data_IF_031012864819
#
_entry.id   IF_031012864819
#
_cell.length_a   1.000
_cell.length_b   1.000
_cell.length_c   1.000
_cell.angle_alpha   90.00
_cell.angle_beta   90.00
_cell.angle_gamma   90.00
#
_symmetry.space_group_name_H-M   'P 1'
#
loop_
_entity.id
_entity.type
_entity.pdbx_description
1 polymer ?
#
# COMPACT_ATOMS: atom_id res chain seq x y z
N UNK A 1 -51.70 -71.94 5.86
CA UNK A 1 -50.42 -72.19 7.07
C UNK A 1 -49.16 -72.14 5.84
N UNK A 2 -48.12 -71.43 6.51
CA UNK A 2 -47.40 -70.89 7.27
C UNK A 2 -46.15 -70.89 6.77
N UNK A 3 -45.59 -69.94 6.96
CA UNK A 3 -43.56 -69.54 6.91
C UNK A 3 -43.12 -70.36 6.27
N UNK A 4 -41.78 -69.81 6.01
CA UNK A 4 -41.01 -68.79 6.16
C UNK A 4 -39.76 -68.52 5.46
N UNK A 5 -39.06 -67.50 5.57
CA UNK A 5 -37.68 -67.13 4.95
C UNK A 5 -37.51 -65.92 4.03
N UNK A 6 -37.00 -64.85 3.94
CA UNK A 6 -35.93 -64.03 4.34
C UNK A 6 -34.75 -64.20 3.88
N UNK A 7 -34.27 -63.67 2.69
CA UNK A 7 -33.21 -63.52 2.45
C UNK A 7 -32.96 -61.77 1.72
N UNK A 8 -32.42 -60.69 2.98
CA UNK A 8 -31.56 -59.77 2.37
C UNK A 8 -30.03 -59.67 2.29
N UNK A 9 -29.85 -59.23 1.42
CA UNK A 9 -28.45 -58.54 1.67
C UNK A 9 -28.15 -56.90 0.66
N UNK A 10 -28.44 -56.83 1.83
CA UNK A 10 -27.02 -55.09 1.68
C UNK A 10 -26.97 -54.46 0.43
N UNK A 11 -27.96 -54.21 -0.36
CA UNK A 11 -27.51 -52.71 -1.41
C UNK A 11 -28.32 -51.61 -1.12
N UNK A 12 -28.35 -51.08 -0.10
CA UNK A 12 -28.81 -49.64 0.29
C UNK A 12 -28.21 -48.82 1.43
N UNK A 13 -27.00 -49.12 1.62
CA UNK A 13 -25.95 -48.15 2.40
C UNK A 13 -24.81 -47.90 1.64
N UNK A 14 -24.64 -47.22 0.27
CA UNK A 14 -23.94 -46.37 -0.17
C UNK A 14 -24.92 -45.35 -0.58
N UNK A 15 -25.81 -44.67 -0.39
CA UNK A 15 -26.98 -43.91 -1.10
C UNK A 15 -26.79 -42.74 0.15
N UNK A 16 -26.14 -42.18 1.10
CA UNK A 16 -26.37 -41.33 2.08
C UNK A 16 -25.51 -40.65 2.45
N UNK A 17 -24.35 -40.32 1.43
CA UNK A 17 -23.08 -39.81 1.86
C UNK A 17 -22.78 -38.97 0.63
N UNK A 18 -23.48 -38.27 0.06
CA UNK A 18 -22.83 -36.95 -0.98
C UNK A 18 -24.29 -36.13 -1.20
N UNK A 19 -24.61 -35.52 -0.36
CA UNK A 19 -25.24 -33.97 0.05
C UNK A 19 -23.68 -33.41 0.75
N UNK A 20 -22.84 -32.99 0.54
CA UNK A 20 -21.77 -32.74 0.56
C UNK A 20 -22.33 -31.03 -0.42
N UNK A 21 -23.65 -30.98 0.39
CA UNK A 21 -23.69 -28.90 -0.15
C UNK A 21 -22.52 -28.18 -0.24
N UNK A 22 -22.20 -27.78 -1.48
CA UNK A 22 -21.18 -26.92 -2.16
C UNK A 22 -22.13 -25.48 -1.78
N UNK A 23 -21.80 -24.93 -0.65
CA UNK A 23 -22.16 -24.05 -0.30
C UNK A 23 -21.23 -22.85 -1.41
N UNK A 24 -21.64 -22.54 -3.19
CA UNK A 24 -21.25 -21.66 -3.15
C UNK A 24 -20.78 -20.65 -2.19
N UNK A 25 -19.80 -20.50 -1.25
CA UNK A 25 -19.43 -18.70 -0.93
C UNK A 25 -19.28 -17.97 -2.20
N UNK A 26 -20.17 -17.32 -2.27
CA UNK A 26 -19.83 -15.79 -3.63
C UNK A 26 -18.66 -15.35 -2.39
N UNK A 27 -18.02 -14.64 -3.54
CA UNK A 27 -17.09 -13.92 -2.58
C UNK A 27 -17.42 -12.51 -2.36
N UNK A 28 -17.36 -11.98 -1.38
CA UNK A 28 -18.40 -10.83 -0.92
C UNK A 28 -17.95 -9.67 -2.00
N UNK A 29 -19.02 -8.99 -2.80
CA UNK A 29 -18.78 -7.95 -4.22
C UNK A 29 -18.02 -6.63 -3.40
N UNK A 30 -16.76 -6.69 -3.74
CA UNK A 30 -16.22 -5.23 -3.17
C UNK A 30 -16.73 -3.80 -3.95
N UNK A 31 -17.20 -2.91 -3.29
CA UNK A 31 -18.02 -1.39 -3.62
C UNK A 31 -16.88 -0.69 -3.78
N UNK A 32 -16.24 -0.17 -4.65
CA UNK A 32 -15.25 1.04 -4.73
C UNK A 32 -16.42 2.23 -4.20
N UNK A 33 -15.86 3.31 -2.84
CA UNK A 33 -16.80 4.33 -2.60
C UNK A 33 -16.39 5.41 -2.74
N UNK A 34 -16.56 6.52 -3.77
CA UNK A 34 -16.08 8.11 -4.02
C UNK A 34 -17.00 8.83 -2.86
N UNK A 35 -16.62 9.88 -2.55
CA UNK A 35 -17.08 10.64 -1.53
C UNK A 35 -16.78 12.14 -2.79
N UNK A 36 -18.38 12.61 -2.94
CA UNK A 36 -18.33 14.00 -3.67
C UNK A 36 -17.57 15.15 -3.21
N UNK A 37 -16.57 15.84 -3.75
CA UNK A 37 -16.16 16.95 -3.44
C UNK A 37 -16.64 18.23 -3.85
N UNK A 38 -16.05 19.16 -3.29
CA UNK A 38 -16.71 20.69 -3.74
C UNK A 38 -16.01 21.12 -5.22
N UNK A 39 -17.19 21.24 -6.20
CA UNK A 39 -16.67 21.32 -7.95
C UNK A 39 -16.91 20.37 -8.65
N UNK A 40 -16.66 19.07 -7.80
CA UNK A 40 -17.03 17.70 -8.72
C UNK A 40 -18.23 17.52 -9.73
N UNK A 41 -18.30 17.03 -10.76
CA UNK A 41 -19.17 17.03 -11.68
C UNK A 41 -19.22 15.02 -12.10
N UNK A 42 -20.73 14.66 -11.84
CA UNK A 42 -20.48 13.01 -11.84
C UNK A 42 -19.79 12.50 -13.22
N UNK A 43 -20.24 13.63 -14.58
CA UNK A 43 -19.47 13.44 -15.41
C UNK A 43 -17.57 13.39 -15.64
N UNK A 44 -17.05 14.30 -14.78
CA UNK A 44 -15.73 14.37 -14.57
C UNK A 44 -15.53 12.55 -13.70
N UNK A 45 -16.02 12.63 -12.37
CA UNK A 45 -15.98 11.38 -11.46
C UNK A 45 -15.73 10.12 -12.33
N UNK A 46 -16.93 9.93 -13.20
CA UNK A 46 -17.10 8.99 -14.09
C UNK A 46 -16.07 8.58 -15.01
N UNK A 47 -15.25 9.86 -15.92
CA UNK A 47 -14.44 9.80 -16.70
C UNK A 47 -13.23 9.26 -16.06
N UNK A 48 -12.74 9.94 -14.86
CA UNK A 48 -11.31 9.41 -14.56
C UNK A 48 -11.17 8.02 -13.56
N UNK A 49 -12.66 7.39 -13.41
CA UNK A 49 -12.81 5.79 -12.75
C UNK A 49 -13.36 4.83 -14.25
N UNK A 50 -13.09 5.72 -15.60
CA UNK A 50 -13.47 4.96 -16.76
C UNK A 50 -14.82 4.28 -17.02
N UNK A 51 -15.93 4.71 -16.15
CA UNK A 51 -17.03 4.66 -16.03
C UNK A 51 -18.02 5.19 -17.45
N UNK A 52 -18.71 4.62 -17.87
CA UNK A 52 -19.93 5.52 -17.97
C UNK A 52 -20.76 6.38 -16.90
N UNK A 53 -21.23 7.46 -17.33
CA UNK A 53 -21.50 8.25 -16.67
C UNK A 53 -22.98 7.89 -16.19
N UNK A 54 -23.80 7.28 -17.27
CA UNK A 54 -25.46 6.15 -16.98
C UNK A 54 -25.39 4.96 -16.20
N UNK A 55 -23.99 4.69 -16.43
CA UNK A 55 -23.93 3.15 -15.35
C UNK A 55 -23.47 4.32 -13.86
N UNK A 56 -22.75 4.93 -13.61
CA UNK A 56 -22.49 5.67 -12.58
C UNK A 56 -23.80 6.07 -11.68
N UNK A 57 -24.66 6.33 -12.58
CA UNK A 57 -25.64 7.03 -12.11
C UNK A 57 -26.64 5.38 -11.58
N UNK A 58 -26.79 4.97 -12.94
CA UNK A 58 -27.89 3.88 -12.22
C UNK A 58 -27.37 2.89 -10.98
N UNK A 59 -26.20 2.59 -10.45
CA UNK A 59 -25.59 1.84 -9.49
C UNK A 59 -25.93 2.78 -7.95
N UNK A 60 -25.65 4.05 -8.27
CA UNK A 60 -26.14 5.09 -7.35
C UNK A 60 -27.75 5.40 -7.12
N UNK A 61 -27.88 4.98 -8.20
CA UNK A 61 -29.43 5.32 -7.77
C UNK A 61 -29.68 6.91 -8.06
N UNK A 62 -28.93 7.63 -8.94
CA UNK A 62 -28.75 8.84 -9.11
C UNK A 62 -30.12 9.37 -9.98
N UNK A 63 -30.89 10.39 -9.99
CA UNK A 63 -32.32 10.48 -11.02
C UNK A 63 -31.65 11.80 -11.25
N UNK A 64 -31.11 12.55 -10.40
CA UNK A 64 -31.07 14.31 -10.95
C UNK A 64 -29.46 14.40 -10.76
N UNK A 65 -28.73 15.28 -11.65
CA UNK A 65 -27.08 15.47 -11.01
C UNK A 65 -27.38 16.77 -10.33
N UNK A 66 -28.14 17.67 -10.36
CA UNK A 66 -28.13 18.59 -9.06
C UNK A 66 -28.31 18.15 -7.76
N UNK A 67 -28.85 16.97 -7.47
CA UNK A 67 -29.06 16.89 -6.32
C UNK A 67 -27.97 16.41 -5.40
N UNK A 68 -26.47 15.61 -6.50
CA UNK A 68 -25.32 15.26 -5.80
C UNK A 68 -24.72 16.78 -4.82
N UNK A 69 -24.51 16.16 -3.71
CA UNK A 69 -23.72 17.40 -2.69
C UNK A 69 -22.36 16.72 -2.37
N UNK A 70 -21.86 17.81 -2.12
CA UNK A 70 -20.27 17.92 -1.27
C UNK A 70 -20.66 16.76 0.07
N UNK A 71 -19.58 15.85 0.39
CA UNK A 71 -19.41 14.60 1.13
C UNK A 71 -20.91 13.42 0.90
N UNK A 72 -21.67 13.49 -0.69
CA UNK A 72 -22.52 12.41 -0.54
C UNK A 72 -21.10 11.11 -1.09
N UNK A 73 -21.76 9.89 -0.73
CA UNK A 73 -21.23 8.51 -1.43
C UNK A 73 -21.59 7.94 -2.76
N UNK A 74 -20.97 7.81 -3.26
CA UNK A 74 -21.05 7.18 -5.05
C UNK A 74 -20.33 5.73 -5.00
N UNK A 75 -21.26 5.07 -5.30
CA UNK A 75 -20.79 3.57 -5.41
C UNK A 75 -20.23 3.54 -7.05
N UNK A 76 -18.68 3.36 -7.16
CA UNK A 76 -17.70 3.37 -8.39
C UNK A 76 -17.82 1.85 -8.75
N UNK A 77 -18.87 1.66 -9.72
CA UNK A 77 -18.85 0.37 -10.75
C UNK A 77 -17.63 -0.14 -11.11
N UNK A 78 -17.37 -0.89 -10.09
CA UNK A 78 -16.09 -2.04 -10.82
C UNK A 78 -16.13 -2.90 -12.36
N UNK A 79 -15.51 -2.58 -13.45
CA UNK A 79 -15.75 -3.84 -14.31
C UNK A 79 -16.12 -5.11 -14.03
N UNK A 80 -16.86 -6.04 -13.81
CA UNK A 80 -17.53 -7.29 -13.43
C UNK A 80 -16.34 -7.61 -14.36
N UNK A 81 -14.95 -8.66 -13.84
CA UNK A 81 -13.77 -9.13 -14.57
C UNK A 81 -14.43 -10.36 -15.44
N UNK A 82 -14.45 -10.04 -15.96
CA UNK A 82 -15.03 -11.32 -17.28
C UNK A 82 -13.53 -11.78 -17.59
N UNK A 83 -12.86 -12.92 -17.23
CA UNK A 83 -11.54 -13.48 -17.93
C UNK A 83 -11.61 -13.91 -18.80
N UNK A 84 -11.14 -13.30 -19.85
CA UNK A 84 -11.10 -13.68 -21.62
C UNK A 84 -9.89 -12.85 -22.07
N UNK A 85 -8.76 -14.04 -22.56
CA UNK A 85 -7.88 -13.45 -22.83
C UNK A 85 -7.39 -12.39 -24.37
N UNK A 86 -6.57 -11.71 -23.90
CA UNK A 86 -6.03 -11.36 -24.93
C UNK A 86 -6.19 -10.03 -26.06
N UNK A 87 -5.07 -9.20 -26.00
CA UNK A 87 -4.98 -8.68 -27.55
C UNK A 87 -5.91 -7.41 -28.09
N UNK A 88 -4.95 -6.62 -27.65
CA UNK A 88 -5.08 -4.99 -29.13
C UNK A 88 -5.97 -4.26 -29.68
N UNK A 89 -5.92 -3.02 -29.65
CA UNK A 89 -6.72 -1.78 -30.08
C UNK A 89 -7.95 -1.22 -28.62
N UNK A 90 -7.47 -0.33 -28.10
CA UNK A 90 -7.27 1.28 -29.13
C UNK A 90 -6.65 2.35 -28.18
N UNK A 91 -5.33 2.59 -29.06
CA UNK A 91 -4.59 3.94 -28.99
C UNK A 91 -5.48 5.15 -29.79
N UNK A 92 -5.82 5.97 -29.56
CA UNK A 92 -5.93 7.28 -29.89
C UNK A 92 -7.33 8.21 -29.11
N UNK A 93 -6.64 8.36 -27.79
CA UNK A 93 -7.57 10.23 -27.17
C UNK A 93 -6.74 10.76 -26.55
N UNK A 94 -5.37 10.93 -26.93
CA UNK A 94 -4.73 11.85 -26.32
C UNK A 94 -3.85 12.82 -27.90
N UNK A 95 -4.54 13.63 -28.51
CA UNK A 95 -3.85 14.53 -29.38
C UNK A 95 -4.91 15.69 -28.93
N UNK A 96 -4.15 16.88 -28.36
CA UNK A 96 -4.71 18.21 -28.07
C UNK A 96 -4.87 18.37 -26.81
N UNK A 97 -3.74 18.91 -25.95
CA UNK A 97 -4.22 19.49 -24.82
C UNK A 97 -2.90 20.86 -24.74
N UNK A 98 -3.26 22.11 -24.93
CA UNK A 98 -1.72 23.22 -25.20
C UNK A 98 -1.59 23.54 -23.82
N UNK A 99 -0.22 23.90 -23.14
CA UNK A 99 -0.10 24.36 -22.12
C UNK A 99 -0.65 26.04 -21.86
N UNK A 100 -1.09 26.38 -20.95
CA UNK A 100 -1.19 27.40 -20.53
C UNK A 100 -0.70 27.72 -19.17
N UNK A 101 0.39 29.03 -18.53
CA UNK A 101 0.48 28.35 -17.38
C UNK A 101 -0.02 29.50 -16.68
N UNK A 102 -1.13 28.63 -15.55
CA UNK A 102 -2.26 29.81 -14.36
C UNK A 102 -1.51 29.60 -13.35
N UNK A 103 -0.68 29.95 -12.59
CA UNK A 103 -0.45 29.99 -10.90
C UNK A 103 -1.73 29.96 -10.29
N UNK A 104 -2.44 29.03 -9.68
CA UNK A 104 -2.96 29.27 -9.18
C UNK A 104 -2.13 28.73 -7.37
N UNK A 105 -2.49 29.81 -6.13
CA UNK A 105 -2.46 29.88 -4.98
C UNK A 105 -3.84 29.08 -4.30
N UNK A 106 -3.72 27.88 -3.98
CA UNK A 106 -4.65 27.51 -2.90
C UNK A 106 -4.52 27.56 -1.24
N UNK A 107 -5.46 28.44 -1.04
CA UNK A 107 -5.41 28.76 0.64
C UNK A 107 -5.95 27.10 1.13
N UNK A 108 -5.88 26.48 1.39
CA UNK A 108 -5.87 25.45 2.13
C UNK A 108 -7.00 25.57 3.75
N UNK A 109 -8.02 25.80 3.48
CA UNK A 109 -8.86 25.35 4.70
C UNK A 109 -9.90 24.53 4.82
N UNK A 110 -9.32 23.11 5.39
CA UNK A 110 -10.46 21.73 5.02
C UNK A 110 -10.50 20.83 6.04
N UNK A 111 -11.88 21.10 7.19
CA UNK A 111 -12.12 20.36 8.20
C UNK A 111 -13.03 19.23 7.30
N UNK A 112 -12.55 17.92 6.99
CA UNK A 112 -13.28 16.73 6.15
C UNK A 112 -14.05 16.10 7.30
N UNK A 113 -15.54 16.48 6.89
CA UNK A 113 -16.23 15.27 8.08
C UNK A 113 -16.86 14.61 7.21
N UNK A 114 -16.60 13.02 7.13
CA UNK A 114 -17.17 12.10 6.37
C UNK A 114 -18.36 11.77 7.40
N UNK A 115 -19.72 12.31 7.07
CA UNK A 115 -20.69 11.78 7.85
C UNK A 115 -20.88 10.32 6.94
N UNK A 116 -21.18 8.74 8.02
CA UNK A 116 -21.56 7.97 8.27
C UNK A 116 -22.72 7.92 7.51
N UNK A 117 -23.37 7.44 6.43
CA UNK A 117 -24.89 7.56 5.91
C UNK A 117 -25.57 6.37 6.77
N UNK A 118 -26.30 6.87 7.96
CA UNK A 118 -26.79 5.98 8.91
C UNK A 118 -27.97 4.84 8.48
N UNK A 119 -28.33 5.26 7.22
CA UNK A 119 -29.25 3.65 6.18
C UNK A 119 -27.94 2.67 5.97
N UNK A 120 -27.15 3.18 5.46
CA UNK A 120 -25.83 2.00 4.83
C UNK A 120 -25.12 1.73 6.00
N UNK A 121 -25.54 -0.12 5.64
CA UNK A 121 -24.78 -1.15 6.72
C UNK A 121 -23.25 -0.57 6.76
N UNK A 122 -22.44 -0.81 8.02
CA UNK A 122 -21.07 -0.54 7.54
C UNK A 122 -20.57 -2.01 7.14
N UNK A 123 -19.07 -1.76 6.58
CA UNK A 123 -18.77 -2.68 5.43
C UNK A 123 -18.15 -3.52 6.24
N UNK A 124 -18.47 -4.97 6.19
CA UNK A 124 -18.09 -6.22 6.21
C UNK A 124 -16.44 -5.86 7.01
N UNK A 125 -15.56 -5.94 7.47
CA UNK A 125 -14.38 -6.01 7.59
C UNK A 125 -13.82 -7.02 8.11
N UNK A 126 -14.58 -8.34 8.76
CA UNK A 126 -14.38 -10.06 8.86
C UNK A 126 -13.80 -10.69 7.36
N UNK A 127 -14.27 -9.82 6.66
CA UNK A 127 -13.38 -10.67 5.48
C UNK A 127 -12.21 -10.09 4.96
N UNK A 128 -11.87 -9.01 5.66
CA UNK A 128 -10.76 -8.86 5.37
C UNK A 128 -9.16 -9.62 5.90
N UNK A 129 -8.54 -10.05 4.76
CA UNK A 129 -7.34 -10.86 5.45
C UNK A 129 -6.62 -10.40 6.16
N UNK A 130 -5.88 -10.88 7.68
CA UNK A 130 -5.32 -9.98 8.17
C UNK A 130 -3.45 -9.61 8.11
N UNK A 131 -3.41 -10.55 7.05
CA UNK A 131 -1.95 -10.05 6.10
C UNK A 131 -2.49 -8.84 5.02
N UNK A 132 -3.43 -8.25 5.37
CA UNK A 132 -4.08 -7.41 4.32
C UNK A 132 -4.19 -5.79 5.29
N UNK A 133 -3.72 -6.23 6.59
CA UNK A 133 -4.25 -5.05 7.70
C UNK A 133 -2.81 -4.64 8.28
N UNK A 134 -2.23 -3.40 8.37
CA UNK A 134 -1.18 -2.86 8.43
C UNK A 134 -1.56 -1.95 9.50
N UNK A 135 -0.67 -1.86 10.54
CA UNK A 135 -0.23 -0.34 11.48
C UNK A 135 -0.02 0.88 10.96
N UNK A 136 -0.61 2.04 11.13
CA UNK A 136 -0.14 2.73 10.18
C UNK A 136 -0.02 4.11 11.27
N UNK A 137 0.88 5.10 11.18
CA UNK A 137 0.78 5.93 12.43
C UNK A 137 0.63 7.35 11.46
N UNK A 138 -0.70 8.43 11.63
CA UNK A 138 -1.04 9.56 11.54
C UNK A 138 -0.13 10.01 11.31
N UNK A 139 0.29 11.00 9.96
CA UNK A 139 1.47 12.32 9.72
C UNK A 139 0.51 13.18 9.98
N UNK A 140 2.07 14.33 10.13
CA UNK A 140 1.14 15.54 9.94
C UNK A 140 0.29 16.24 8.94
N UNK A 141 -1.18 16.54 9.10
CA UNK A 141 -1.79 16.35 7.50
C UNK A 141 -1.99 15.51 6.90
N UNK A 142 -2.46 14.11 7.39
CA UNK A 142 -2.80 13.42 7.25
C UNK A 142 -4.53 13.47 7.12
N UNK A 143 -5.05 12.77 6.18
CA UNK A 143 -6.60 13.04 6.27
C UNK A 143 -7.08 11.20 5.98
N UNK A 144 -8.34 10.55 6.03
CA UNK A 144 -8.81 9.32 6.01
C UNK A 144 -9.37 9.12 4.62
N UNK A 145 -9.30 10.53 4.01
CA UNK A 145 -9.37 10.81 2.44
C UNK A 145 -8.06 10.26 1.47
N UNK A 146 -7.13 10.95 1.84
CA UNK A 146 -5.41 10.70 1.43
C UNK A 146 -4.81 9.02 1.91
N UNK A 147 -5.57 8.87 2.99
CA UNK A 147 -5.15 7.43 3.26
C UNK A 147 -6.00 6.41 2.38
N UNK A 148 -7.02 6.72 2.41
CA UNK A 148 -7.70 5.86 1.45
C UNK A 148 -7.59 5.81 0.05
N UNK A 149 -7.73 6.63 -0.90
CA UNK A 149 -6.88 6.57 -1.92
C UNK A 149 -5.82 6.07 -2.15
N UNK A 150 -4.62 6.32 -1.24
CA UNK A 150 -3.50 6.05 -0.98
C UNK A 150 -3.02 4.17 -0.82
N UNK A 151 -4.02 4.04 0.31
CA UNK A 151 -3.91 2.39 0.47
C UNK A 151 -5.13 1.66 -0.73
N UNK A 152 -5.45 2.12 -1.71
CA UNK A 152 -6.38 1.84 -2.16
C UNK A 152 -7.69 1.05 -1.40
N UNK A 153 -8.57 1.99 -0.75
CA UNK A 153 -9.65 1.22 0.37
C UNK A 153 -10.48 2.48 0.18
N UNK A 154 -11.40 2.59 1.08
CA UNK A 154 -12.43 3.54 1.70
C UNK A 154 -12.46 4.25 2.98
N UNK A 155 -12.78 4.91 3.26
CA UNK A 155 -13.12 5.78 4.32
C UNK A 155 -13.83 5.05 5.28
N UNK A 156 -14.75 4.32 4.79
CA UNK A 156 -15.92 3.76 5.95
C UNK A 156 -15.30 2.37 5.91
N UNK A 157 -14.22 1.82 5.18
CA UNK A 157 -14.04 0.37 6.09
C UNK A 157 -12.51 0.95 6.81
N UNK A 158 -11.94 1.93 6.70
CA UNK A 158 -10.72 2.10 7.41
C UNK A 158 -11.56 3.06 9.05
N UNK A 159 -13.07 3.75 9.13
CA UNK A 159 -13.79 4.08 10.38
C UNK A 159 -14.03 2.74 10.83
N UNK A 160 -14.56 1.65 10.66
CA UNK A 160 -15.59 0.51 10.59
C UNK A 160 -13.59 -0.10 11.18
N UNK A 161 -12.78 -0.29 10.47
CA UNK A 161 -11.80 -0.96 11.26
C UNK A 161 -11.19 -0.41 12.21
N UNK A 162 -11.38 0.61 12.61
CA UNK A 162 -10.65 1.12 13.62
C UNK A 162 -11.91 1.58 14.76
N UNK A 163 -12.68 1.09 14.71
CA UNK A 163 -14.03 1.51 15.75
C UNK A 163 -14.55 2.74 15.89
N UNK A 164 -13.92 3.80 15.05
CA UNK A 164 -14.18 5.54 14.46
C UNK A 164 -15.66 5.57 14.37
N UNK A 165 -16.16 6.92 15.23
CA UNK A 165 -17.35 7.16 14.59
C UNK A 165 -17.27 8.75 13.38
N UNK A 166 -16.25 8.58 13.65
CA UNK A 166 -15.38 10.03 13.11
C UNK A 166 -14.41 9.79 12.55
N UNK A 167 -14.28 11.22 11.04
CA UNK A 167 -12.98 11.34 10.12
C UNK A 167 -11.82 11.91 11.17
N UNK A 168 -11.95 12.44 12.00
CA UNK A 168 -10.97 13.02 13.10
C UNK A 168 -9.95 12.44 12.92
N UNK A 169 -8.40 12.47 12.72
CA UNK A 169 -7.09 11.94 12.84
C UNK A 169 -6.31 13.06 13.68
N UNK A 170 -5.72 12.00 14.72
CA UNK A 170 -4.76 12.87 15.46
C UNK A 170 -3.31 12.67 15.01
N UNK A 171 -2.07 13.48 14.48
CA UNK A 171 -1.13 13.34 14.70
C UNK A 171 -0.47 12.40 15.72
N UNK A 172 0.08 11.02 14.99
CA UNK A 172 0.82 9.94 15.82
C UNK A 172 -0.31 8.93 16.32
N UNK A 173 -1.41 9.10 15.72
CA UNK A 173 -2.26 8.22 16.33
C UNK A 173 -2.00 7.18 15.32
N UNK A 174 -2.21 6.17 16.02
CA UNK A 174 -2.01 4.50 15.24
C UNK A 174 -3.32 4.32 15.25
N UNK A 175 -3.32 3.73 13.62
CA UNK A 175 -4.69 3.14 12.61
C UNK A 175 -4.56 1.90 12.26
N UNK A 176 -5.72 0.95 12.28
CA UNK A 176 -5.40 -0.16 11.04
C UNK A 176 -5.83 0.84 9.88
N UNK A 177 -5.03 0.02 8.81
CA UNK A 177 -5.33 0.52 6.51
C UNK A 177 -5.19 -0.83 6.23
N UNK A 178 -6.50 -1.36 5.95
CA UNK A 178 -6.31 -2.65 4.55
C UNK A 178 -6.01 -1.93 3.71
N UNK A 179 -5.10 -2.86 3.01
CA UNK A 179 -3.96 -2.44 2.14
C UNK A 179 -4.44 -3.43 0.70
N UNK A 180 -4.98 -3.04 -0.56
CA UNK A 180 -5.42 -3.81 -1.52
C UNK A 180 -3.98 -3.61 -2.47
N UNK A 181 -3.54 -4.15 -3.34
CA UNK A 181 -2.87 -4.42 -4.59
C UNK A 181 -1.90 -3.94 -4.71
N UNK A 182 -1.20 -3.50 -3.11
CA UNK A 182 0.11 -3.09 -2.98
C UNK A 182 0.94 -4.00 -2.82
N UNK A 183 2.44 -4.00 -3.32
CA UNK A 183 3.61 -5.04 -2.58
C UNK A 183 3.92 -3.90 -0.88
N UNK A 184 4.74 -4.81 0.02
CA UNK A 184 5.47 -4.19 0.64
C UNK A 184 5.86 -3.08 0.66
N UNK A 185 6.36 -3.10 -0.38
CA UNK A 185 7.69 -1.72 -0.89
C UNK A 185 6.50 -0.71 -1.05
N UNK A 186 5.96 -0.96 -1.63
CA UNK A 186 5.20 0.06 -2.03
C UNK A 186 3.96 1.16 -0.89
N UNK A 187 4.16 0.10 -0.04
CA UNK A 187 2.97 0.28 1.25
C UNK A 187 4.57 1.22 2.06
N UNK A 188 5.30 0.51 2.37
CA UNK A 188 6.94 1.41 2.96
C UNK A 188 6.67 2.68 2.13
N UNK A 189 6.78 3.14 0.90
CA UNK A 189 6.92 4.35 0.16
C UNK A 189 6.02 5.16 0.49
N UNK A 190 5.03 4.70 0.65
CA UNK A 190 3.26 5.47 0.82
C UNK A 190 3.45 6.05 2.07
N UNK A 191 3.95 5.22 3.00
CA UNK A 191 4.08 5.47 4.63
C UNK A 191 5.42 6.51 5.46
N UNK A 192 6.11 6.81 4.62
CA UNK A 192 7.77 7.48 4.71
C UNK A 192 7.10 8.78 4.90
N UNK A 193 7.30 9.56 6.26
CA UNK A 193 6.68 10.55 6.53
C UNK A 193 8.46 11.49 6.22
N UNK A 194 8.78 12.91 6.01
CA UNK A 194 9.57 13.56 5.92
C UNK A 194 10.60 12.97 7.08
N UNK A 195 10.17 13.60 8.11
CA UNK A 195 11.35 12.75 8.65
C UNK A 195 11.87 11.60 9.09
N UNK A 196 11.34 10.02 8.42
CA UNK A 196 11.81 9.29 8.13
C UNK A 196 12.93 8.91 6.93
N UNK A 197 12.39 9.99 6.41
CA UNK A 197 13.08 10.42 4.88
C UNK A 197 14.44 11.11 5.37
N UNK A 198 14.32 11.98 6.19
CA UNK A 198 15.31 12.87 6.55
C UNK A 198 16.64 11.92 6.96
N UNK A 199 15.65 10.92 7.71
CA UNK A 199 16.62 10.03 8.73
C UNK A 199 17.47 9.02 7.69
N UNK A 200 16.63 8.53 6.57
CA UNK A 200 17.24 7.69 5.69
C UNK A 200 18.13 8.05 4.88
N UNK A 201 17.99 9.37 4.81
CA UNK A 201 18.88 10.24 3.74
C UNK A 201 19.86 10.55 4.53
N UNK A 202 20.33 10.95 6.11
CA UNK A 202 20.81 10.72 7.09
C UNK A 202 21.99 10.00 7.02
N UNK A 203 21.54 8.40 7.58
CA UNK A 203 21.75 7.49 7.50
C UNK A 203 23.01 7.34 5.77
N UNK A 204 22.29 6.92 4.54
CA UNK A 204 22.59 7.36 3.25
C UNK A 204 24.05 8.12 3.22
N UNK A 205 23.92 8.93 3.39
CA UNK A 205 25.09 10.05 3.12
C UNK A 205 26.41 9.95 4.39
N UNK A 206 25.80 9.77 5.61
CA UNK A 206 26.78 8.75 6.78
C UNK A 206 28.00 7.67 6.06
N UNK A 207 26.54 6.25 5.05
CA UNK A 207 27.71 5.60 4.61
C UNK A 207 28.26 5.13 3.46
N UNK A 208 27.93 6.38 3.14
CA UNK A 208 28.25 6.19 1.03
C UNK A 208 28.51 7.66 0.83
N UNK A 209 29.31 8.46 1.68
CA UNK A 209 29.60 10.05 1.43
C UNK A 209 30.89 9.77 0.30
N UNK A 210 30.70 9.86 -0.98
CA UNK A 210 32.24 9.66 -1.82
C UNK A 210 32.02 8.78 -2.74
N UNK A 211 30.84 7.88 -2.55
CA UNK A 211 30.25 6.36 -3.27
C UNK A 211 29.78 7.09 -4.73
N UNK A 212 29.69 6.03 -5.60
CA UNK A 212 29.19 6.71 -7.15
C UNK A 212 27.45 7.07 -6.91
N UNK A 213 26.87 7.66 -7.40
CA UNK A 213 25.14 7.49 -7.18
C UNK A 213 24.88 5.85 -6.74
N UNK A 214 24.77 5.04 -7.65
CA UNK A 214 24.74 3.92 -7.55
C UNK A 214 24.76 3.21 -6.20
N UNK A 215 25.84 3.55 -5.73
CA UNK A 215 26.37 2.95 -4.05
C UNK A 215 25.17 3.62 -3.03
N UNK A 216 25.14 4.78 -3.30
CA UNK A 216 24.45 5.68 -2.16
C UNK A 216 22.81 5.05 -2.52
N UNK A 217 22.12 4.56 -3.76
CA UNK A 217 21.19 3.86 -3.87
C UNK A 217 20.95 2.80 -3.47
N UNK A 218 22.34 1.98 -3.81
CA UNK A 218 22.35 0.26 -2.97
C UNK A 218 22.38 0.77 -1.49
N UNK A 219 23.20 1.48 -0.52
CA UNK A 219 23.16 1.45 0.82
C UNK A 219 21.60 1.57 1.42
N UNK A 220 20.69 3.13 0.36
CA UNK A 220 19.11 2.44 0.76
C UNK A 220 18.71 1.91 0.66
N UNK A 221 18.42 0.73 -0.49
CA UNK A 221 18.03 -0.63 -0.57
C UNK A 221 18.50 -1.30 0.27
N UNK A 222 19.53 -1.65 1.14
CA UNK A 222 19.96 -2.28 1.78
C UNK A 222 18.97 -2.16 3.31
N UNK A 223 19.06 -0.77 3.79
CA UNK A 223 18.32 0.06 4.62
C UNK A 223 16.81 -0.52 4.61
N UNK A 224 15.77 -0.40 3.79
CA UNK A 224 14.65 -0.90 3.06
C UNK A 224 14.61 -2.35 3.02
N UNK A 225 15.13 -3.04 2.60
CA UNK A 225 15.42 -4.53 2.36
C UNK A 225 15.16 -5.13 4.06
N UNK A 226 16.22 -4.24 4.87
CA UNK A 226 16.09 -4.97 6.25
C UNK A 226 14.75 -4.54 7.28
N UNK A 227 14.32 -2.96 6.52
CA UNK A 227 12.78 -2.93 7.13
C UNK A 227 11.90 -3.63 6.92
N UNK A 228 11.88 -4.39 5.26
CA UNK A 228 10.63 -5.24 4.62
C UNK A 228 11.19 -6.91 5.08
N UNK A 229 12.42 -6.87 5.87
CA UNK A 229 12.81 -8.54 5.89
C UNK A 229 11.94 -8.43 7.44
N UNK A 230 11.63 -9.97 7.51
CA UNK A 230 11.31 -10.63 9.22
C UNK A 230 12.21 -10.83 10.45
N UNK A 231 13.71 -10.25 9.17
CA UNK A 231 15.11 -10.62 10.42
C UNK A 231 14.95 -9.86 11.00
N UNK A 232 15.04 -8.72 10.94
CA UNK A 232 15.16 -6.97 11.43
C UNK A 232 13.91 -6.29 11.97
N UNK A 233 13.99 -5.34 12.48
CA UNK A 233 12.83 -4.59 13.08
C UNK A 233 12.29 -4.10 11.74
N UNK A 234 11.05 -3.10 11.93
CA UNK A 234 9.97 -3.07 11.16
C UNK A 234 10.00 -1.52 10.62
N UNK A 235 10.71 -0.53 11.50
CA UNK A 235 11.07 0.93 11.07
C UNK A 235 12.35 1.01 10.78
N UNK A 236 12.41 2.50 10.08
CA UNK A 236 13.98 2.92 9.74
C UNK A 236 14.69 3.26 11.24
N UNK A 237 13.88 3.86 12.31
CA UNK A 237 14.66 4.65 13.71
C UNK A 237 15.43 2.85 13.87
N UNK A 238 14.65 2.11 13.90
CA UNK A 238 15.30 0.72 14.89
C UNK A 238 16.35 0.03 14.14
N UNK A 239 16.21 -0.08 12.96
CA UNK A 239 17.17 -0.39 11.75
C UNK A 239 18.30 0.30 11.90
N UNK A 240 18.21 1.84 11.22
CA UNK A 240 19.39 3.16 11.48
C UNK A 240 19.96 2.64 12.66
N UNK A 241 19.08 2.73 13.99
CA UNK A 241 19.94 3.18 15.15
C UNK A 241 20.48 1.35 15.84
N UNK A 242 20.07 0.06 14.84
CA UNK A 242 20.63 -0.66 15.83
C UNK A 242 22.16 -1.17 15.59
N UNK A 243 22.93 -1.17 16.80
CA UNK A 243 24.08 -1.19 16.92
C UNK A 243 25.10 -1.52 16.33
N UNK A 244 25.68 -1.16 15.67
CA UNK A 244 27.40 -1.55 15.04
C UNK A 244 26.85 -1.86 13.65
N UNK A 245 26.05 -1.75 13.28
CA UNK A 245 25.36 -1.80 11.66
C UNK A 245 25.72 -0.64 10.75
N UNK A 246 25.66 0.49 11.65
CA UNK A 246 25.77 2.17 10.37
C UNK A 246 26.52 3.22 11.31
N UNK A 247 27.93 3.05 10.89
CA UNK A 247 28.78 4.27 11.04
C UNK A 247 28.16 5.50 11.34
N UNK A 248 27.11 6.06 11.02
CA UNK A 248 26.99 6.89 10.52
C UNK A 248 26.07 7.94 11.82
N UNK A 249 25.28 6.08 12.86
CA UNK A 249 24.85 6.60 13.93
C UNK A 249 26.38 6.74 15.14
N UNK A 250 27.13 5.77 14.92
CA UNK A 250 28.25 5.91 16.00
C UNK A 250 29.37 7.08 15.75
N UNK A 251 29.03 7.70 14.83
CA UNK A 251 30.11 8.45 14.67
C UNK A 251 29.44 10.23 14.83
N UNK A 252 27.86 10.38 15.09
CA UNK A 252 27.57 11.41 15.48
C UNK A 252 27.06 12.06 14.00
N UNK A 253 27.65 11.22 12.87
CA UNK A 253 27.18 12.32 11.05
C UNK A 253 25.81 12.01 11.42
N UNK A 254 24.72 11.31 11.51
CA UNK A 254 23.45 11.34 11.75
C UNK A 254 22.66 12.48 12.15
N UNK A 255 23.56 13.55 12.73
CA UNK A 255 23.39 14.60 13.13
C UNK A 255 23.63 15.81 11.61
N UNK A 256 24.64 15.51 10.86
CA UNK A 256 24.75 16.64 9.92
C UNK A 256 23.48 16.64 8.92
N UNK A 257 23.42 17.88 8.13
CA UNK A 257 22.63 17.98 7.40
C UNK A 257 23.07 16.81 5.61
N UNK A 258 21.70 16.28 5.65
CA UNK A 258 21.87 15.07 4.44
C UNK A 258 22.20 16.25 2.82
N UNK A 259 22.87 15.81 1.76
CA UNK A 259 23.22 16.17 0.39
C UNK A 259 22.04 16.02 -0.05
N UNK A 260 21.94 16.81 -1.13
CA UNK A 260 20.33 16.81 -2.51
C UNK A 260 20.50 14.97 -2.83
N UNK A 261 22.07 14.57 -3.02
CA UNK A 261 22.39 13.13 -3.75
C UNK A 261 21.30 12.14 -2.92
N UNK A 262 21.70 12.15 -1.42
CA UNK A 262 21.86 11.07 -0.66
C UNK A 262 19.65 11.31 -0.63
N UNK A 263 18.98 12.51 -0.14
CA UNK A 263 17.68 12.89 -0.56
C UNK A 263 17.01 11.84 -1.84
N UNK A 264 17.44 11.97 -2.77
CA UNK A 264 17.25 11.71 -4.17
C UNK A 264 17.89 10.07 -4.49
N UNK A 265 19.00 9.15 -3.63
CA UNK A 265 19.20 7.89 -3.78
C UNK A 265 17.63 7.24 -2.58
N UNK A 266 17.54 8.29 -1.41
CA UNK A 266 16.29 7.72 -0.75
C UNK A 266 15.11 7.38 -1.52
N UNK A 267 14.56 8.65 -2.17
CA UNK A 267 13.63 8.11 -2.81
C UNK A 267 13.85 7.27 -4.31
N UNK A 268 14.66 7.32 -4.75
CA UNK A 268 14.51 6.22 -5.93
C UNK A 268 14.54 4.78 -5.69
N UNK A 269 15.60 4.54 -4.12
CA UNK A 269 14.89 3.24 -3.66
C UNK A 269 14.05 3.19 -3.27
N UNK A 270 12.87 3.80 -2.33
CA UNK A 270 11.40 4.24 -1.82
C UNK A 270 11.01 4.09 -3.17
N UNK A 271 10.83 4.01 -4.30
CA UNK A 271 10.27 4.10 -5.47
C UNK A 271 10.43 2.52 -6.06
N UNK A 272 11.27 1.95 -5.71
CA UNK A 272 11.71 0.33 -5.95
C UNK A 272 13.15 0.18 -6.53
N UNK A 273 13.93 1.00 -6.57
CA UNK A 273 14.97 0.85 -7.49
C UNK A 273 16.02 -0.01 -6.30
N UNK A 274 16.63 -1.09 -6.02
CA UNK A 274 17.47 -2.08 -5.78
C UNK A 274 18.35 -2.65 -6.55
N UNK A 275 19.74 -1.66 -6.93
CA UNK A 275 20.76 -2.58 -7.60
C UNK A 275 21.57 -3.33 -6.54
N UNK A 276 20.88 -3.71 -5.67
CA UNK A 276 21.77 -4.78 -4.87
C UNK A 276 21.14 -6.37 -4.93
N UNK A 277 20.02 -6.05 -5.55
CA UNK A 277 18.94 -7.27 -5.77
C UNK A 277 18.69 -7.77 -3.93
N UNK A 278 18.23 -7.33 -3.42
CA UNK A 278 17.90 -8.17 -2.03
C UNK A 278 18.48 -7.82 -0.86
N UNK A 279 20.25 -7.34 -1.32
CA UNK A 279 20.81 -7.80 -0.06
C UNK A 279 20.08 -6.74 1.35
N UNK A 280 21.18 -7.48 2.50
CA UNK A 280 20.86 -7.33 4.00
C UNK A 280 21.61 -6.78 4.62
N UNK A 281 23.31 -6.98 3.92
CA UNK A 281 24.71 -6.23 4.61
C UNK A 281 25.12 -5.81 3.11
N UNK A 282 26.53 -4.65 3.65
CA UNK A 282 27.21 -4.62 2.70
C UNK A 282 28.11 -4.28 3.96
N UNK A 283 29.21 -4.42 3.59
CA UNK A 283 31.00 -3.92 3.77
C UNK A 283 31.87 -3.31 2.98
N UNK A 284 32.80 -2.48 3.51
CA UNK A 284 34.16 -1.84 2.60
C UNK A 284 35.09 -3.01 3.10
N UNK A 285 35.96 -3.69 1.85
CA UNK A 285 36.99 -4.68 2.43
C UNK A 285 38.28 -4.21 2.63
N UNK A 286 38.36 -2.33 2.02
CA UNK A 286 39.45 -1.92 2.75
C UNK A 286 39.24 -1.60 4.53
N UNK A 287 37.84 -1.52 5.54
CA UNK A 287 38.28 -0.49 6.32
C UNK A 287 37.03 -1.70 6.86
N UNK A 288 36.46 -2.88 6.91
CA UNK A 288 36.01 -3.76 7.38
C UNK A 288 37.06 -4.31 8.74
N UNK A 289 36.56 -4.39 10.10
CA UNK A 289 37.49 -4.79 11.16
C UNK A 289 36.50 -6.00 11.31
N UNK A 290 35.42 -6.37 10.86
CA UNK A 290 34.79 -7.49 11.37
C UNK A 290 34.14 -8.51 10.36
N UNK A 291 35.31 -9.04 9.47
CA UNK A 291 35.44 -9.58 8.30
C UNK A 291 34.89 -11.24 8.65
N UNK A 292 34.61 -11.68 9.53
CA UNK A 292 34.36 -13.31 10.15
C UNK A 292 33.03 -13.62 9.76
N UNK A 293 32.49 -12.23 10.30
CA UNK A 293 30.65 -12.16 10.39
C UNK A 293 30.25 -12.32 8.93
N UNK A 294 31.17 -12.09 7.92
CA UNK A 294 30.76 -12.50 6.56
C UNK A 294 31.65 -13.38 5.89
N UNK A 295 32.00 -14.13 6.37
CA UNK A 295 33.05 -15.29 6.00
C UNK A 295 31.97 -16.09 5.57
N UNK A 296 32.01 -17.35 4.15
CA UNK A 296 31.20 -17.68 3.94
C UNK A 296 29.87 -17.44 3.33
N UNK A 297 29.16 -15.93 3.31
CA UNK A 297 28.29 -15.66 2.87
C UNK A 297 28.24 -15.55 1.31
N UNK A 298 27.06 -15.65 0.83
CA UNK A 298 27.13 -15.50 -0.70
C UNK A 298 27.17 -14.04 -1.31
N UNK A 299 28.39 -13.44 -1.95
CA UNK A 299 28.06 -12.25 -2.27
C UNK A 299 27.30 -12.26 -3.21
N UNK A 300 26.25 -10.98 -3.64
CA UNK A 300 25.80 -10.68 -4.52
C UNK A 300 26.51 -9.59 -5.79
N UNK A 301 27.11 -8.74 -5.03
CA UNK A 301 27.58 -7.60 -6.17
C UNK A 301 28.49 -6.59 -5.17
N UNK A 302 29.20 -6.03 -6.04
CA UNK A 302 30.24 -4.90 -5.43
C UNK A 302 30.06 -3.89 -6.22
N UNK A 303 29.66 -2.33 -5.88
CA UNK A 303 29.39 -1.42 -6.33
C UNK A 303 30.19 -0.40 -5.77
N UNK A 304 31.10 0.59 -6.41
CA UNK A 304 31.82 1.11 -5.58
C UNK A 304 32.77 0.86 -4.60
N UNK A 305 33.06 1.21 -3.50
CA UNK A 305 34.02 0.74 -2.49
C UNK A 305 33.45 -0.34 -1.49
N UNK A 306 31.90 -0.87 -2.08
CA UNK A 306 30.92 -1.75 -0.96
C UNK A 306 30.40 -3.23 -1.47
N UNK A 307 31.15 -4.11 -0.81
CA UNK A 307 30.26 -5.51 -1.35
C UNK A 307 29.11 -5.50 -0.31
N UNK A 308 27.92 -5.75 -1.34
CA UNK A 308 26.50 -6.51 -0.99
C UNK A 308 26.44 -7.61 -1.17
N UNK A 309 25.87 -8.18 0.37
CA UNK A 309 25.73 -9.45 0.51
C UNK A 309 24.38 -9.89 1.15
N UNK A 310 23.44 -11.54 1.04
CA UNK A 310 22.28 -11.89 1.63
C UNK A 310 22.60 -11.93 3.10
#
# INVERSE_FOLDING_TARGET
>A
MINKKLFLPTILIFSVLLLFSTAIYAAPSLSLIYVIQQGDTLSEIAADYGIGLERLKAENKIINEASIKMGDELVIPQPKTAVKDSNQQDRKIFSNFKSEKETVSFSINTHYAARINPDHQAPNIDKIPKNKIIDYYVGPGDTLYDLARDFSTTIGTILALNDKKNSFLRSGEKIRLPVHNLTSHQILNKRVSKQELNLLARAIYGESRGEPYLGQVAVAAVIINRVLSRKFPNTFAQVIYQGGQFSAVSDGQINLTPNQTAYRAARDALNGSDPTNGALYFYNPKTATRVSFFRGRRVITKIGDHVFIE
#
